data_IF_704292387400
#
_entry.id   IF_704292387400
#
_cell.length_a   1.000
_cell.length_b   1.000
_cell.length_c   1.000
_cell.angle_alpha   90.00
_cell.angle_beta   90.00
_cell.angle_gamma   90.00
#
_symmetry.space_group_name_H-M   'P 1'
#
loop_
_entity.id
_entity.type
_entity.pdbx_description
1 polymer ?
#
# COMPACT_ATOMS: atom_id res chain seq x y z
N UNK A 1 -9.93 11.00 13.90
CA UNK A 1 -10.55 11.34 13.40
C UNK A 1 -10.67 10.24 12.19
N UNK A 2 -11.61 9.89 12.03
CA UNK A 2 -11.92 9.00 10.90
C UNK A 2 -11.58 9.46 9.37
N UNK A 3 -10.49 9.19 8.65
CA UNK A 3 -10.56 9.50 7.49
C UNK A 3 -12.01 9.33 6.26
N UNK A 4 -11.73 10.39 5.29
CA UNK A 4 -13.27 10.37 4.53
C UNK A 4 -12.86 9.43 2.98
N UNK A 5 -13.70 8.38 3.30
CA UNK A 5 -13.35 7.15 2.35
C UNK A 5 -13.89 7.13 1.25
N UNK A 6 -14.97 8.27 0.72
CA UNK A 6 -15.86 8.43 -0.40
C UNK A 6 -15.15 8.57 -1.45
N UNK A 7 -14.58 9.57 -1.76
CA UNK A 7 -13.63 9.71 -2.79
C UNK A 7 -12.57 8.76 -3.30
N UNK A 8 -12.09 8.21 -2.16
CA UNK A 8 -11.06 6.88 -2.38
C UNK A 8 -11.96 6.11 -3.01
N UNK A 9 -13.32 5.55 -2.64
CA UNK A 9 -13.90 4.71 -2.98
C UNK A 9 -14.81 4.53 -4.70
N UNK A 10 -14.53 6.18 -4.40
CA UNK A 10 -14.73 6.49 -6.05
C UNK A 10 -14.33 6.02 -7.06
N UNK A 11 -12.91 6.86 -6.57
CA UNK A 11 -11.74 6.65 -7.58
C UNK A 11 -11.60 5.07 -8.04
N UNK A 12 -11.58 4.37 -6.96
CA UNK A 12 -11.65 3.12 -6.65
C UNK A 12 -12.46 1.75 -7.75
N UNK A 13 -14.18 2.44 -7.79
CA UNK A 13 -14.96 2.21 -8.03
C UNK A 13 -14.58 2.08 -9.98
N UNK A 14 -13.90 3.34 -10.11
CA UNK A 14 -14.09 3.71 -11.80
C UNK A 14 -13.13 3.44 -12.31
N UNK A 15 -12.08 2.62 -11.43
CA UNK A 15 -11.12 2.26 -12.08
C UNK A 15 -9.66 3.21 -12.17
N UNK A 16 -9.92 4.80 -11.56
CA UNK A 16 -9.10 5.37 -11.59
C UNK A 16 -7.84 5.45 -10.79
N UNK A 17 -7.24 4.20 -10.51
CA UNK A 17 -6.51 3.84 -9.67
C UNK A 17 -4.98 4.95 -9.51
N UNK A 18 -4.14 5.56 -10.46
CA UNK A 18 -3.77 6.59 -10.11
C UNK A 18 -4.35 7.98 -9.59
N UNK A 19 -5.72 8.22 -9.57
CA UNK A 19 -6.14 9.22 -8.32
C UNK A 19 -6.22 8.21 -7.52
N UNK A 20 -6.36 7.70 -6.98
CA UNK A 20 -6.84 6.44 -5.96
C UNK A 20 -5.61 6.02 -5.15
N UNK A 21 -4.36 5.89 -6.32
CA UNK A 21 -2.62 6.19 -5.40
C UNK A 21 -2.55 7.45 -4.72
N UNK A 22 -2.80 8.31 -5.29
CA UNK A 22 -2.52 9.61 -4.86
C UNK A 22 -3.06 10.00 -3.71
N UNK A 23 -3.98 9.69 -3.74
CA UNK A 23 -5.36 10.11 -2.51
C UNK A 23 -5.20 9.49 -1.39
N UNK A 24 -4.87 7.91 -1.78
CA UNK A 24 -4.05 7.28 -0.64
C UNK A 24 -2.80 8.07 0.08
N UNK A 25 -1.93 8.16 -0.81
CA UNK A 25 -1.14 8.59 -0.01
C UNK A 25 -1.40 10.31 0.70
N UNK A 26 -2.03 10.78 0.03
CA UNK A 26 -2.69 12.12 0.90
C UNK A 26 -3.20 11.71 2.47
N UNK A 27 -3.77 10.47 2.32
CA UNK A 27 -4.85 9.95 3.22
C UNK A 27 -3.60 9.60 4.31
N UNK A 28 -2.50 8.92 4.21
CA UNK A 28 -1.81 8.58 5.13
C UNK A 28 -0.84 9.72 5.72
N UNK A 29 -0.74 11.09 5.00
CA UNK A 29 -0.06 11.58 5.73
C UNK A 29 -1.41 12.28 6.75
N UNK A 30 -2.43 12.86 6.14
CA UNK A 30 -3.54 13.01 7.24
C UNK A 30 -3.54 12.39 8.47
N UNK A 31 -3.56 11.03 8.27
CA UNK A 31 -3.46 10.25 9.33
C UNK A 31 -2.33 10.36 10.30
N UNK A 32 -1.24 10.22 9.64
CA UNK A 32 0.00 10.45 10.56
C UNK A 32 -0.32 11.34 11.21
N UNK A 33 -0.53 12.87 10.74
CA UNK A 33 -0.56 13.83 11.48
C UNK A 33 -0.14 15.23 10.94
N UNK A 34 -0.16 16.20 11.80
CA UNK A 34 -0.11 17.64 10.83
C UNK A 34 1.09 17.78 10.43
N UNK A 35 2.24 17.33 11.22
CA UNK A 35 4.21 17.17 11.12
C UNK A 35 3.97 16.56 9.23
N UNK A 36 3.29 15.60 9.29
CA UNK A 36 3.16 14.83 8.12
C UNK A 36 2.54 15.05 6.79
N UNK A 37 2.01 15.84 7.08
CA UNK A 37 1.63 16.76 6.07
C UNK A 37 1.83 18.17 5.50
N UNK A 38 1.87 18.37 6.33
CA UNK A 38 3.57 19.81 6.52
C UNK A 38 4.67 19.54 5.82
N UNK A 39 5.10 18.38 6.08
CA UNK A 39 6.47 18.01 4.86
C UNK A 39 6.21 16.74 3.66
N UNK A 40 5.10 16.89 3.43
CA UNK A 40 4.64 15.90 2.46
C UNK A 40 5.35 14.68 2.17
N UNK A 41 5.31 14.00 3.72
CA UNK A 41 5.78 12.41 3.73
C UNK A 41 5.66 12.06 4.86
N UNK A 42 5.47 10.56 5.19
CA UNK A 42 5.27 10.29 6.35
C UNK A 42 7.01 9.55 6.88
N UNK A 43 6.79 10.03 8.05
CA UNK A 43 8.07 9.09 8.92
C UNK A 43 7.50 7.64 9.14
N UNK A 44 8.95 6.78 9.12
CA UNK A 44 8.30 5.39 9.06
C UNK A 44 7.80 5.09 10.79
N UNK A 45 8.40 5.95 11.66
CA UNK A 45 7.98 6.18 13.13
C UNK A 45 6.69 6.90 12.90
N UNK A 46 5.96 7.40 12.52
CA UNK A 46 4.99 7.63 12.59
C UNK A 46 3.29 6.70 12.10
N UNK A 47 3.88 5.79 11.75
CA UNK A 47 3.25 5.08 11.35
C UNK A 47 2.49 3.97 12.76
N UNK A 48 3.07 4.17 13.54
CA UNK A 48 2.48 3.22 14.93
C UNK A 48 1.79 4.21 15.21
N UNK A 49 1.05 5.63 15.05
CA UNK A 49 0.38 6.16 15.49
C UNK A 49 -0.73 6.14 14.26
N UNK A 50 -1.18 5.89 13.69
CA UNK A 50 -1.63 5.46 12.64
C UNK A 50 -3.14 4.65 13.16
N UNK A 51 -4.35 5.25 13.18
CA UNK A 51 -5.65 4.39 13.62
C UNK A 51 -5.49 2.99 12.85
N UNK A 52 -5.78 1.77 13.50
CA UNK A 52 -5.87 0.49 12.93
C UNK A 52 -7.66 0.76 12.02
N UNK A 53 -7.92 1.28 12.87
CA UNK A 53 -9.58 1.10 11.53
C UNK A 53 -9.22 2.14 10.51
N UNK A 54 -8.74 3.08 10.39
CA UNK A 54 -8.19 3.66 8.80
C UNK A 54 -7.25 3.30 8.46
N UNK A 55 -6.38 2.49 8.83
CA UNK A 55 -5.43 1.44 8.12
C UNK A 55 -6.29 0.34 7.40
N UNK A 56 -6.97 -0.03 8.11
CA UNK A 56 -8.13 -1.35 7.76
C UNK A 56 -9.03 -0.80 6.78
N UNK A 57 -9.42 0.35 6.83
CA UNK A 57 -10.60 0.86 6.04
C UNK A 57 -9.81 1.00 4.36
N UNK A 58 -8.20 1.91 5.04
CA UNK A 58 -7.61 1.67 3.37
C UNK A 58 -7.59 0.16 2.51
N UNK A 59 -7.13 -0.71 2.82
CA UNK A 59 -6.83 -1.94 2.98
C UNK A 59 -7.98 -2.22 2.37
N UNK A 60 -8.32 -2.83 3.14
CA UNK A 60 -10.11 -3.27 2.71
C UNK A 60 -11.08 -2.82 1.36
N UNK A 61 -10.58 -1.41 0.85
CA UNK A 61 -11.10 -0.30 -0.15
C UNK A 61 -10.07 -1.04 -1.44
N UNK A 62 -8.59 -0.92 -1.27
CA UNK A 62 -7.95 -1.41 -2.23
C UNK A 62 -8.48 -2.64 -2.82
N UNK A 63 -8.42 -3.60 -1.78
CA UNK A 63 -9.09 -5.39 -2.00
C UNK A 63 -10.07 -4.87 -2.52
N UNK A 64 -11.21 -4.75 -2.30
CA UNK A 64 -12.31 -5.03 -2.79
C UNK A 64 -12.88 -3.89 -4.07
N UNK A 65 -12.26 -3.22 -4.72
CA UNK A 65 -12.23 -2.99 -5.85
C UNK A 65 -11.21 -3.23 -6.64
N UNK A 66 -10.33 -4.14 -6.59
CA UNK A 66 -8.86 -4.83 -7.20
C UNK A 66 -9.15 -6.09 -7.47
N UNK A 67 -10.40 -6.70 -7.22
CA UNK A 67 -10.86 -8.31 -6.92
C UNK A 67 -9.07 -8.71 -6.53
N UNK A 68 -9.08 -8.15 -5.23
CA UNK A 68 -8.04 -8.99 -4.25
C UNK A 68 -6.62 -8.80 -4.91
N UNK A 69 -6.25 -8.29 -5.48
CA UNK A 69 -4.86 -8.01 -6.64
C UNK A 69 -3.88 -6.80 -6.05
N UNK A 70 -4.69 -5.80 -5.54
CA UNK A 70 -3.70 -4.87 -4.94
C UNK A 70 -4.13 -4.59 -3.27
N UNK A 71 -3.73 -3.63 -2.36
CA UNK A 71 -3.59 -3.41 -0.75
C UNK A 71 -2.07 -3.55 -0.04
N UNK A 72 -2.33 -3.39 1.02
CA UNK A 72 -1.20 -3.63 1.59
C UNK A 72 -0.89 -4.77 2.00
N UNK A 73 -1.87 -5.54 2.50
CA UNK A 73 -1.67 -7.12 3.05
C UNK A 73 -1.46 -7.55 1.76
N UNK A 74 -2.00 -7.26 0.62
CA UNK A 74 -1.29 -8.13 -0.55
C UNK A 74 0.04 -7.79 -0.60
N UNK A 75 0.90 -7.24 -0.18
CA UNK A 75 2.10 -6.52 -0.67
C UNK A 75 2.72 -7.51 0.92
N UNK A 76 2.09 -7.33 1.95
CA UNK A 76 2.99 -7.88 2.94
C UNK A 76 2.94 -9.73 2.64
N UNK A 77 1.58 -10.20 2.21
CA UNK A 77 1.71 -11.56 1.71
C UNK A 77 2.79 -11.59 0.59
N UNK A 78 2.96 -10.64 -0.24
CA UNK A 78 4.08 -11.11 -1.26
C UNK A 78 5.45 -11.19 -0.79
N UNK A 79 5.59 -9.72 -0.07
CA UNK A 79 6.92 -10.01 1.07
C UNK A 79 6.91 -11.43 1.95
N UNK A 80 6.38 -11.95 2.67
CA UNK A 80 6.39 -13.25 3.06
C UNK A 80 6.70 -14.49 2.28
N UNK A 81 6.40 -14.20 1.02
CA UNK A 81 6.65 -15.36 -0.09
C UNK A 81 7.83 -15.47 -0.70
N UNK A 82 8.51 -13.91 -0.70
CA UNK A 82 9.95 -13.42 -0.84
C UNK A 82 10.62 -14.37 0.61
N UNK A 83 9.97 -14.78 1.38
CA UNK A 83 10.87 -14.63 2.65
C UNK A 83 11.38 -13.84 3.17
N UNK A 84 10.60 -12.47 3.23
CA UNK A 84 11.30 -10.90 3.87
C UNK A 84 12.76 -10.36 2.86
N UNK A 85 12.59 -10.83 1.74
CA UNK A 85 13.72 -10.58 0.61
C UNK A 85 13.22 -9.34 -0.41
N UNK A 86 13.19 -8.25 0.04
CA UNK A 86 12.91 -7.00 -0.15
C UNK A 86 13.50 -7.03 -2.06
N UNK A 87 14.57 -6.75 -2.03
CA UNK A 87 15.12 -7.17 -3.30
C UNK A 87 14.43 -8.19 -4.50
N UNK A 88 13.44 -8.99 -4.02
CA UNK A 88 12.85 -10.10 -4.74
C UNK A 88 11.49 -9.75 -4.60
N UNK A 89 10.67 -9.11 -4.14
CA UNK A 89 9.62 -8.20 -3.73
C UNK A 89 9.53 -7.14 -4.79
N UNK A 90 10.59 -6.16 -5.20
CA UNK A 90 10.06 -5.01 -5.83
C UNK A 90 9.92 -5.52 -7.51
N UNK A 91 11.08 -6.42 -7.69
CA UNK A 91 10.02 -7.01 -9.35
C UNK A 91 8.85 -7.89 -9.54
N UNK A 92 8.69 -8.26 -8.35
CA UNK A 92 7.25 -8.88 -7.97
C UNK A 92 6.24 -7.60 -7.93
N UNK A 93 6.39 -6.98 -7.71
CA UNK A 93 5.51 -5.67 -7.27
C UNK A 93 5.30 -4.80 -8.75
N UNK A 94 6.21 -5.40 -10.00
CA UNK A 94 5.97 -4.35 -10.83
C UNK A 94 7.06 -2.80 -10.53
N UNK A 95 7.76 -2.61 -9.47
CA UNK A 95 8.30 -1.59 -9.13
C UNK A 95 9.81 -1.47 -9.15
N UNK A 96 9.99 -2.25 -10.02
CA UNK A 96 11.59 -2.58 -10.09
C UNK A 96 11.80 -3.58 -11.29
N UNK A 97 12.76 -3.37 -12.34
CA UNK A 97 12.39 -4.47 -13.53
C UNK A 97 13.93 -3.99 -13.87
N UNK A 98 14.75 -5.09 -13.74
CA UNK A 98 16.47 -5.63 -14.31
C UNK A 98 17.06 -4.47 -14.17
N UNK A 99 17.10 -4.52 -12.42
CA UNK A 99 17.74 -3.23 -11.79
C UNK A 99 16.88 -1.63 -11.57
N UNK A 100 16.56 -1.74 -12.73
CA UNK A 100 15.68 -0.35 -12.92
C UNK A 100 14.69 0.35 -11.83
N UNK A 101 14.27 1.00 -11.11
CA UNK A 101 13.48 1.44 -10.60
C UNK A 101 11.98 1.75 -11.75
N UNK A 102 11.12 1.25 -11.71
CA UNK A 102 9.69 1.83 -12.32
C UNK A 102 9.74 3.79 -12.05
N UNK A 103 9.18 4.42 -13.11
CA UNK A 103 9.19 5.22 -13.14
C UNK A 103 7.70 5.90 -12.68
N UNK A 104 8.06 6.90 -11.77
CA UNK A 104 6.26 6.74 -11.10
C UNK A 104 6.09 8.85 -11.71
N UNK A 105 4.94 8.92 -12.00
CA UNK A 105 3.39 7.68 -12.18
C UNK A 105 3.74 6.98 -13.76
N UNK A 106 4.77 7.83 -14.74
CA UNK A 106 4.27 7.39 -15.87
C UNK A 106 4.53 5.99 -16.44
N UNK A 107 5.40 5.39 -15.70
CA UNK A 107 5.55 4.16 -16.32
C UNK A 107 4.70 2.87 -15.24
N UNK A 108 4.36 3.11 -14.27
CA UNK A 108 3.66 2.28 -13.29
C UNK A 108 1.97 1.60 -14.54
N UNK A 109 1.53 0.88 -14.05
CA UNK A 109 0.47 0.30 -14.85
C UNK A 109 -1.13 0.32 -14.01
N UNK A 110 -1.68 1.24 -14.43
CA UNK A 110 -3.14 2.08 -13.39
C UNK A 110 -4.08 1.53 -13.99
N UNK A 111 -4.13 -0.20 -13.89
CA UNK A 111 -5.33 -0.93 -14.29
C UNK A 111 -4.98 -2.06 -13.48
N UNK A 112 -6.19 -2.92 -13.55
CA UNK A 112 -6.03 -4.10 -12.97
C UNK A 112 -5.37 -5.27 -13.40
N UNK A 113 -4.49 -4.91 -14.78
CA UNK A 113 -3.77 -5.97 -15.74
C UNK A 113 -2.19 -5.50 -14.79
N UNK A 114 -2.28 -4.73 -13.73
CA UNK A 114 -0.50 -4.64 -13.26
C UNK A 114 -0.50 -5.89 -12.14
N UNK A 115 0.82 -5.79 -12.43
CA UNK A 115 1.24 -7.06 -11.28
C UNK A 115 0.65 -7.11 -9.74
N UNK A 116 0.06 -8.24 -9.28
CA UNK A 116 -0.55 -7.97 -7.74
C UNK A 116 0.68 -7.36 -6.50
N UNK A 117 -0.01 -6.44 -6.09
CA UNK A 117 0.44 -6.07 -4.85
C UNK A 117 0.95 -4.38 -5.62
N UNK A 118 0.81 -4.09 -7.04
CA UNK A 118 1.54 -2.81 -7.94
C UNK A 118 1.13 -1.87 -6.62
N UNK A 119 -0.16 -1.61 -6.22
CA UNK A 119 -0.93 -0.23 -5.82
C UNK A 119 -1.40 -0.57 -4.28
N UNK A 120 -1.40 0.19 -3.35
CA UNK A 120 -0.46 1.47 -3.37
C UNK A 120 0.74 1.40 -3.57
N UNK A 121 1.40 2.57 -4.16
CA UNK A 121 2.78 2.51 -4.10
C UNK A 121 3.26 3.39 -2.88
N UNK A 122 4.57 2.62 -2.00
CA UNK A 122 4.78 3.21 -0.92
C UNK A 122 6.34 4.01 -1.37
N UNK A 123 6.68 4.90 -1.54
CA UNK A 123 7.75 5.70 -2.08
C UNK A 123 9.26 5.27 -1.14
N UNK A 124 10.00 4.47 -1.77
CA UNK A 124 11.56 3.74 -1.59
C UNK A 124 12.68 4.94 -2.03
N UNK A 125 12.74 6.71 -1.91
CA UNK A 125 13.24 6.80 -2.15
C UNK A 125 13.78 7.32 -1.02
N UNK A 126 13.59 6.75 0.42
CA UNK A 126 14.24 7.13 1.80
C UNK A 126 14.17 5.49 2.34
N UNK A 127 14.61 4.45 1.66
CA UNK A 127 14.70 3.44 1.97
C UNK A 127 13.52 2.80 2.28
N UNK A 128 13.79 1.14 2.72
CA UNK A 128 12.43 0.54 3.58
C UNK A 128 11.34 0.38 4.25
N UNK A 129 12.08 1.53 5.30
CA UNK A 129 11.44 1.79 6.65
C UNK A 129 10.14 2.09 6.78
N UNK A 130 9.71 2.85 6.01
CA UNK A 130 8.54 3.44 5.69
C UNK A 130 7.56 2.21 5.55
N UNK A 131 7.68 1.03 4.21
CA UNK A 131 6.86 -0.17 4.07
C UNK A 131 7.12 -0.87 4.79
N UNK A 132 7.93 -1.02 5.49
CA UNK A 132 8.21 -2.31 6.59
C UNK A 132 7.31 -1.70 7.86
N UNK A 133 7.26 -0.54 8.23
CA UNK A 133 6.35 -0.32 9.11
C UNK A 133 4.98 -0.11 8.71
N UNK A 134 4.62 -0.07 7.67
CA UNK A 134 3.24 -0.30 6.90
C UNK A 134 3.00 -1.44 7.23
N UNK A 135 3.80 -2.32 6.42
CA UNK A 135 3.42 -3.53 6.40
C UNK A 135 3.34 -4.23 7.56
N UNK A 136 3.92 -3.75 8.69
CA UNK A 136 3.93 -4.65 9.60
C UNK A 136 3.06 -4.08 11.26
N UNK A 137 2.21 -3.06 10.69
CA UNK A 137 1.09 -2.21 11.90
C UNK A 137 0.47 -3.72 11.77
N UNK A 138 -0.19 -3.23 12.96
CA UNK A 138 -1.36 -4.91 13.44
C UNK A 138 -2.14 -4.90 12.85
N UNK A 139 -2.91 -3.59 11.79
CA UNK A 139 -3.99 -3.38 11.09
C UNK A 139 -3.70 -4.36 10.15
N UNK A 140 -2.42 -3.93 9.35
CA UNK A 140 -2.03 -4.54 8.36
C UNK A 140 -1.41 -6.45 8.27
N UNK A 141 -0.90 -6.41 9.42
CA UNK A 141 -0.19 -7.63 9.29
C UNK A 141 -1.64 -8.28 9.93
N UNK A 142 -2.48 -8.25 10.67
CA UNK A 142 -3.72 -9.35 10.85
C UNK A 142 -4.40 -9.64 9.74
N UNK A 143 -4.72 -8.72 8.95
CA UNK A 143 -4.54 -9.45 7.12
C UNK A 143 -4.10 -9.79 6.45
N UNK A 144 -2.83 -9.64 6.53
CA UNK A 144 -1.98 -10.84 6.06
C UNK A 144 -1.73 -11.97 6.48
N UNK A 145 -2.12 -11.88 7.87
CA UNK A 145 -1.98 -13.37 8.27
C UNK A 145 -3.38 -14.04 8.25
N UNK A 146 -4.29 -13.15 7.90
CA UNK A 146 -5.63 -14.36 7.78
C UNK A 146 -6.14 -14.36 6.25
N UNK A 147 -5.03 -13.59 5.34
CA UNK A 147 -4.80 -14.25 4.14
C UNK A 147 -4.36 -15.43 3.67
N UNK A 148 -3.30 -15.64 4.31
CA UNK A 148 -2.27 -16.82 3.91
C UNK A 148 -2.80 -17.52 5.16
N UNK A 149 -3.51 -17.56 6.54
CA UNK A 149 -4.70 -18.77 6.77
C UNK A 149 -5.21 -19.04 6.12
N UNK A 150 -5.91 -18.48 5.05
CA UNK A 150 -6.76 -18.72 4.08
C UNK A 150 -6.84 -20.07 3.25
N UNK A 151 -5.54 -19.40 2.26
CA UNK A 151 -5.22 -20.48 1.38
C UNK A 151 -4.34 -21.92 2.18
N UNK A 152 -3.71 -22.12 3.61
CA UNK A 152 -3.77 -23.06 4.24
C UNK A 152 -5.11 -24.01 4.51
N UNK A 153 -6.16 -23.29 4.36
CA UNK A 153 -7.65 -24.07 4.60
C UNK A 153 -8.24 -25.20 3.41
#
# INVERSE_FOLDING_TARGET
MLFRSAPLQRHLLFQEFEQADRLTSSHLRQLAGTAAEERGYVYFSEVATISSLDLQSLDRLWIAYSLGRFGFSVQGRLLRLCENRWEELWPRLGWKRDGVWTRYPSAFTWSLEAPEGHMPLVNQLRGVRLMDALLHHPAVRQRTDASLGSVKG
#
